data_IF_117779856924
#
_entry.id   IF_117779856924
#
_cell.length_a   1.000
_cell.length_b   1.000
_cell.length_c   1.000
_cell.angle_alpha   90.00
_cell.angle_beta   90.00
_cell.angle_gamma   90.00
#
_symmetry.space_group_name_H-M   'P 1'
#
loop_
_entity.id
_entity.type
_entity.pdbx_description
1 polymer ?
#
# COMPACT_ATOMS: atom_id res chain seq x y z
N UNK A 1 -25.09 -13.42 -11.17
CA UNK A 1 -23.91 -12.73 -11.93
C UNK A 1 -23.47 -14.21 -13.01
N UNK A 2 -23.53 -14.20 -14.05
CA UNK A 2 -22.50 -14.73 -14.83
C UNK A 2 -20.74 -14.24 -14.75
N UNK A 3 -19.98 -15.14 -15.47
CA UNK A 3 -18.84 -15.02 -15.82
C UNK A 3 -18.22 -13.79 -16.57
N UNK A 4 -18.80 -13.11 -17.47
CA UNK A 4 -18.32 -12.37 -18.34
C UNK A 4 -18.92 -11.15 -17.33
N UNK A 5 -19.85 -11.16 -16.82
CA UNK A 5 -20.58 -9.75 -15.88
C UNK A 5 -19.27 -9.52 -14.25
N UNK A 6 -19.14 -11.05 -14.00
CA UNK A 6 -18.17 -11.15 -12.85
C UNK A 6 -16.43 -10.49 -13.16
N UNK A 7 -16.44 -10.83 -14.29
CA UNK A 7 -15.15 -10.40 -15.13
C UNK A 7 -15.30 -8.59 -15.57
N UNK A 8 -16.22 -8.11 -15.91
CA UNK A 8 -16.55 -6.97 -16.16
C UNK A 8 -16.50 -5.89 -14.73
N UNK A 9 -17.13 -6.34 -13.86
CA UNK A 9 -17.54 -5.86 -12.67
C UNK A 9 -15.66 -5.94 -11.95
N UNK A 10 -15.08 -6.74 -12.27
CA UNK A 10 -13.60 -6.89 -11.39
C UNK A 10 -12.70 -5.86 -12.86
N UNK A 11 -12.73 -5.31 -13.65
CA UNK A 11 -11.76 -4.91 -14.14
C UNK A 11 -12.08 -3.29 -13.79
N UNK A 12 -13.80 -3.10 -13.58
CA UNK A 12 -14.47 -1.85 -13.07
C UNK A 12 -13.69 -1.51 -11.87
N UNK A 13 -13.47 -2.36 -10.79
CA UNK A 13 -13.09 -1.95 -9.40
C UNK A 13 -11.46 -1.76 -9.37
N UNK A 14 -10.85 -2.34 -10.56
CA UNK A 14 -9.51 -2.76 -10.75
C UNK A 14 -8.79 -0.91 -11.37
N UNK A 15 -9.92 -0.67 -12.41
CA UNK A 15 -9.85 1.23 -12.93
C UNK A 15 -10.14 1.89 -11.95
N UNK A 16 -11.07 1.90 -10.99
CA UNK A 16 -11.54 2.42 -10.01
C UNK A 16 -10.24 2.67 -9.02
N UNK A 17 -10.24 1.88 -8.39
CA UNK A 17 -8.64 1.39 -7.83
C UNK A 17 -7.17 2.24 -7.95
N UNK A 18 -6.89 2.27 -9.58
CA UNK A 18 -5.98 2.89 -10.19
C UNK A 18 -6.12 4.60 -10.21
N UNK A 19 -7.54 4.63 -10.33
CA UNK A 19 -7.58 6.45 -10.12
C UNK A 19 -7.49 6.72 -9.08
N UNK A 20 -7.72 6.45 -8.11
CA UNK A 20 -7.84 6.56 -6.60
C UNK A 20 -7.00 6.52 -6.05
N UNK A 21 -5.83 5.81 -6.53
CA UNK A 21 -4.14 5.77 -6.55
C UNK A 21 -3.59 6.95 -6.67
N UNK A 22 -4.05 7.13 -8.40
CA UNK A 22 -3.42 8.27 -8.98
C UNK A 22 -3.84 10.04 -7.90
N UNK A 23 -5.68 9.49 -7.57
CA UNK A 23 -5.89 10.83 -7.13
C UNK A 23 -4.69 10.63 -5.66
N UNK A 24 -4.41 9.97 -5.09
CA UNK A 24 -3.64 10.33 -3.91
C UNK A 24 -2.57 10.72 -4.11
N UNK A 25 -1.80 10.00 -5.04
CA UNK A 25 -0.25 10.48 -5.52
C UNK A 25 -0.38 11.82 -6.08
N UNK A 26 -1.36 12.02 -6.86
CA UNK A 26 -1.32 13.66 -7.02
C UNK A 26 -1.47 14.81 -6.06
N UNK A 27 -1.99 14.22 -5.25
CA UNK A 27 -2.45 14.78 -3.89
C UNK A 27 -1.04 15.55 -3.27
N UNK A 28 -0.52 13.92 -2.78
CA UNK A 28 0.56 14.24 -1.56
C UNK A 28 2.02 14.86 -2.69
N UNK A 29 2.22 14.70 -4.24
CA UNK A 29 3.47 14.98 -4.79
C UNK A 29 3.44 16.80 -4.92
N UNK A 30 1.88 17.43 -4.24
CA UNK A 30 1.65 18.72 -4.49
C UNK A 30 1.35 19.56 -2.99
N UNK A 31 2.05 18.35 -2.14
CA UNK A 31 2.51 19.08 -0.70
C UNK A 31 3.49 19.52 -0.73
N UNK A 32 3.64 21.03 -0.15
CA UNK A 32 4.98 21.81 0.09
C UNK A 32 5.24 22.31 1.69
N UNK A 33 6.37 22.00 1.84
CA UNK A 33 6.77 22.89 2.94
C UNK A 33 6.98 24.57 3.08
N UNK A 34 7.34 25.25 4.13
CA UNK A 34 7.52 26.84 4.19
C UNK A 34 8.25 27.21 3.50
N UNK A 35 9.08 26.88 3.22
CA UNK A 35 10.41 26.80 2.15
C UNK A 35 10.31 26.91 0.60
N UNK A 36 8.95 25.70 0.67
CA UNK A 36 8.15 26.18 -0.86
C UNK A 36 9.01 24.41 -1.51
N UNK A 37 9.76 23.85 -0.52
CA UNK A 37 10.14 22.22 -1.54
C UNK A 37 9.31 21.50 -0.83
N UNK A 38 9.24 20.61 -1.71
CA UNK A 38 8.26 19.50 -1.83
C UNK A 38 8.63 18.77 -0.75
N UNK A 39 7.05 18.15 0.25
CA UNK A 39 6.78 17.36 1.22
C UNK A 39 7.95 16.15 1.13
N UNK A 40 7.19 15.44 0.55
CA UNK A 40 7.17 13.68 0.06
C UNK A 40 8.07 13.88 -1.04
N UNK A 41 8.98 13.08 -1.39
CA UNK A 41 9.99 12.05 -2.49
C UNK A 41 9.51 10.53 -2.57
N UNK A 42 10.00 10.16 -3.54
CA UNK A 42 9.29 8.92 -4.32
C UNK A 42 10.23 8.10 -3.06
N UNK A 43 11.52 8.38 -3.02
CA UNK A 43 12.63 7.29 -2.23
C UNK A 43 12.98 8.23 -1.53
N UNK A 44 13.94 7.77 -0.54
CA UNK A 44 15.04 8.66 -0.16
C UNK A 44 15.91 8.84 -1.16
N UNK A 45 16.21 10.50 -1.39
CA UNK A 45 17.08 11.25 -2.26
C UNK A 45 16.51 10.85 -3.76
N UNK A 46 15.27 10.78 -3.99
CA UNK A 46 14.36 10.83 -5.16
C UNK A 46 13.24 11.72 -5.23
N UNK A 47 13.47 12.75 -5.73
CA UNK A 47 12.09 13.49 -5.77
C UNK A 47 11.18 12.89 -6.68
N UNK A 48 9.64 13.27 -6.91
CA UNK A 48 8.80 13.14 -7.92
C UNK A 48 9.16 13.76 -9.42
N UNK A 49 8.84 13.48 -10.53
CA UNK A 49 9.34 13.49 -11.67
C UNK A 49 8.08 13.34 -12.52
N UNK A 50 7.41 14.10 -13.28
CA UNK A 50 6.68 13.66 -14.27
C UNK A 50 6.71 11.80 -14.85
N UNK A 51 7.91 11.70 -14.83
CA UNK A 51 8.11 10.23 -15.44
C UNK A 51 8.36 9.31 -14.52
N UNK A 52 8.49 9.48 -12.74
CA UNK A 52 8.29 8.43 -12.04
C UNK A 52 7.31 8.82 -11.33
N UNK A 53 6.14 9.53 -11.36
CA UNK A 53 5.22 10.05 -10.57
C UNK A 53 4.54 8.86 -10.43
N UNK A 54 3.66 7.97 -11.18
CA UNK A 54 2.78 6.74 -10.84
C UNK A 54 3.52 5.66 -10.91
N UNK A 55 4.92 5.34 -11.27
CA UNK A 55 5.88 4.35 -11.48
C UNK A 55 5.85 3.42 -10.04
N UNK A 56 6.01 2.21 -10.35
CA UNK A 56 5.72 0.96 -9.35
C UNK A 56 4.32 1.07 -8.54
N UNK A 57 4.23 0.58 -7.24
CA UNK A 57 3.09 0.44 -6.83
C UNK A 57 2.10 -0.57 -7.22
N UNK A 58 2.22 -1.57 -7.47
CA UNK A 58 1.37 -2.65 -7.92
C UNK A 58 1.83 -4.16 -8.14
N UNK A 59 0.49 -5.43 -8.09
CA UNK A 59 1.17 -6.49 -7.86
C UNK A 59 1.60 -7.26 -8.88
N UNK A 60 2.15 -8.29 -9.37
CA UNK A 60 2.52 -9.35 -10.55
C UNK A 60 1.31 -9.83 -10.86
N UNK A 61 1.44 -9.49 -12.41
CA UNK A 61 0.20 -9.95 -13.39
C UNK A 61 0.22 -11.57 -13.67
N UNK A 62 1.80 -11.68 -13.39
CA UNK A 62 2.26 -13.15 -13.48
C UNK A 62 2.44 -13.83 -12.22
N UNK A 63 1.61 -13.71 -10.81
CA UNK A 63 2.27 -14.18 -10.35
C UNK A 63 1.97 -15.49 -9.84
N UNK A 64 3.40 -16.35 -10.00
CA UNK A 64 3.45 -17.79 -9.49
C UNK A 64 3.48 -18.25 -8.35
N UNK A 65 3.41 -17.26 -7.07
CA UNK A 65 4.25 -18.06 -5.77
C UNK A 65 5.59 -18.47 -5.63
N UNK A 66 6.61 -18.48 -6.85
CA UNK A 66 7.59 -19.20 -6.88
C UNK A 66 7.41 -20.71 -7.26
N UNK A 67 6.50 -20.68 -8.12
CA UNK A 67 6.07 -21.77 -8.71
C UNK A 67 4.91 -22.97 -8.33
N UNK A 68 5.12 -22.43 -6.97
CA UNK A 68 3.76 -22.98 -6.29
C UNK A 68 2.42 -23.35 -6.39
N UNK A 69 2.43 -22.37 -7.12
CA UNK A 69 0.35 -22.09 -8.28
C UNK A 69 1.03 -22.84 -9.47
N UNK A 70 -0.19 -23.42 -9.99
CA UNK A 70 -0.13 -24.15 -10.89
C UNK A 70 -0.02 -23.71 -12.38
N UNK A 71 -0.79 -22.06 -12.25
CA UNK A 71 -1.01 -21.25 -13.10
C UNK A 71 -0.36 -20.02 -12.70
N UNK A 72 -0.53 -18.88 -13.35
CA UNK A 72 0.01 -17.43 -12.83
C UNK A 72 -1.82 -16.87 -12.80
N UNK A 73 -1.37 -15.86 -11.65
CA UNK A 73 -2.48 -15.12 -11.30
C UNK A 73 -2.14 -13.88 -11.12
N UNK A 74 -3.24 -12.82 -11.55
CA UNK A 74 -3.05 -11.43 -12.04
C UNK A 74 -3.00 -10.60 -10.52
N UNK A 75 -2.53 -10.11 -9.85
CA UNK A 75 -2.17 -9.30 -8.48
C UNK A 75 -2.17 -7.94 -8.94
N UNK A 76 -2.60 -7.91 -9.94
CA UNK A 76 -2.48 -6.10 -10.04
C UNK A 76 -3.75 -5.33 -9.62
N UNK A 77 -4.74 -5.93 -8.82
CA UNK A 77 -5.51 -5.39 -7.83
C UNK A 77 -4.95 -4.76 -6.50
N UNK A 78 -3.89 -5.67 -6.49
CA UNK A 78 -2.60 -5.10 -5.37
C UNK A 78 -1.91 -4.19 -5.16
N UNK A 79 -2.30 -2.90 -4.59
CA UNK A 79 -1.40 -1.61 -5.06
C UNK A 79 -1.58 -0.65 -3.71
N UNK A 80 -0.15 -0.34 -4.02
CA UNK A 80 0.55 0.57 -2.51
C UNK A 80 0.90 2.05 -3.45
N UNK A 81 1.66 2.65 -2.70
CA UNK A 81 2.36 3.73 -3.04
C UNK A 81 3.91 3.74 -2.37
N UNK A 82 4.33 3.44 -2.89
CA UNK A 82 6.04 4.06 -2.05
C UNK A 82 6.41 5.69 -2.40
N UNK A 83 6.70 6.17 -1.02
CA UNK A 83 7.07 7.39 -0.95
C UNK A 83 8.23 7.96 0.42
N UNK A 84 8.71 8.66 0.31
CA UNK A 84 9.39 8.95 1.49
C UNK A 84 9.23 10.42 1.89
N UNK A 85 9.48 10.39 3.55
CA UNK A 85 9.49 11.68 4.06
C UNK A 85 10.68 12.26 5.09
N UNK A 86 11.26 13.32 4.79
CA UNK A 86 12.57 13.68 6.01
C UNK A 86 13.76 12.30 5.49
N UNK A 87 13.49 11.64 4.27
CA UNK A 87 14.58 10.51 3.87
C UNK A 87 13.90 9.13 4.99
N UNK A 88 12.67 9.01 5.58
CA UNK A 88 12.55 7.73 5.94
C UNK A 88 11.22 6.80 4.96
N UNK A 89 11.78 5.88 4.66
CA UNK A 89 10.62 5.44 3.82
C UNK A 89 9.34 4.58 4.12
N UNK A 90 7.97 5.22 3.75
CA UNK A 90 6.82 4.86 3.50
C UNK A 90 6.04 4.12 2.89
N UNK A 91 5.36 3.02 3.43
CA UNK A 91 4.90 2.56 1.84
C UNK A 91 2.92 2.59 2.48
N UNK A 92 2.35 3.28 1.87
CA UNK A 92 0.85 3.20 1.53
C UNK A 92 -0.07 2.31 1.27
N UNK A 93 -0.90 1.17 1.70
CA UNK A 93 -1.26 -0.10 1.14
C UNK A 93 -2.78 0.61 0.67
N UNK A 94 -3.58 0.23 -0.41
CA UNK A 94 -4.98 0.19 -0.45
C UNK A 94 -5.72 -0.99 -0.21
N UNK A 95 -4.83 -1.86 0.15
CA UNK A 95 -5.36 -3.14 1.13
C UNK A 95 -4.65 -3.07 2.35
N UNK A 96 -5.09 -3.00 3.47
CA UNK A 96 -4.77 -2.99 4.89
C UNK A 96 -4.65 -4.39 5.21
N UNK A 97 -3.71 -4.68 6.35
CA UNK A 97 -3.51 -6.05 6.91
C UNK A 97 -4.00 -5.70 8.38
N UNK A 98 -5.16 -6.44 8.61
CA UNK A 98 -5.79 -6.55 9.81
C UNK A 98 -5.41 -8.01 10.59
N UNK A 99 -5.46 -8.15 12.30
CA UNK A 99 -5.37 -9.31 12.52
C UNK A 99 -6.51 -9.24 13.68
N UNK A 100 -7.64 -10.21 13.55
CA UNK A 100 -8.66 -10.43 14.32
C UNK A 100 -8.98 -9.96 15.89
N UNK A 101 -8.66 -9.33 16.62
CA UNK A 101 -8.22 -9.32 18.21
C UNK A 101 -9.27 -10.73 18.36
N UNK A 102 -10.51 -11.15 18.60
CA UNK A 102 -11.20 -12.31 18.79
C UNK A 102 -10.25 -13.68 17.99
N UNK A 103 -10.72 -14.15 16.83
CA UNK A 103 -10.15 -15.40 16.89
C UNK A 103 -8.09 -14.94 16.24
N UNK A 104 -7.88 -13.72 16.27
CA UNK A 104 -6.28 -13.85 15.51
C UNK A 104 -6.42 -14.50 13.85
N UNK A 105 -7.36 -14.18 13.14
CA UNK A 105 -7.15 -14.42 11.87
C UNK A 105 -6.44 -13.27 11.32
N UNK A 106 -6.15 -13.46 9.99
CA UNK A 106 -5.21 -12.78 9.20
C UNK A 106 -6.25 -12.36 8.75
N UNK A 107 -6.69 -10.72 8.16
CA UNK A 107 -7.82 -10.57 7.43
C UNK A 107 -6.83 -9.51 6.34
N UNK A 108 -7.48 -8.95 4.96
CA UNK A 108 -7.40 -8.10 3.77
C UNK A 108 -7.97 -7.36 3.58
N UNK A 109 -9.02 -5.85 3.99
CA UNK A 109 -9.53 -4.83 4.19
C UNK A 109 -9.21 -4.21 2.79
N UNK A 110 -10.40 -4.65 1.70
CA UNK A 110 -9.90 -4.22 0.53
C UNK A 110 -10.36 -2.56 0.31
N UNK A 111 -11.37 -2.07 1.56
CA UNK A 111 -11.86 -1.20 1.49
C UNK A 111 -11.35 0.44 2.56
N UNK A 112 -10.41 -0.22 2.90
CA UNK A 112 -9.54 0.41 4.03
C UNK A 112 -7.85 0.99 3.89
N UNK A 113 -7.34 1.90 4.06
CA UNK A 113 -5.59 2.43 4.01
C UNK A 113 -5.05 1.82 5.14
N UNK A 114 -4.10 1.13 4.91
CA UNK A 114 -2.85 0.75 5.95
C UNK A 114 -1.91 1.90 5.52
N UNK A 115 -0.94 1.89 6.68
CA UNK A 115 0.07 2.70 6.39
C UNK A 115 1.37 1.81 7.31
N UNK A 116 2.17 1.96 6.47
CA UNK A 116 3.95 1.36 6.90
C UNK A 116 4.69 2.37 6.91
N UNK A 117 5.47 2.63 8.26
CA UNK A 117 6.28 3.57 8.46
C UNK A 117 7.78 3.25 8.47
N UNK A 118 7.81 1.61 8.50
CA UNK A 118 9.07 1.07 8.48
C UNK A 118 9.46 0.29 7.14
N UNK A 119 10.77 -0.03 6.74
CA UNK A 119 10.55 -1.04 5.69
C UNK A 119 10.88 -2.48 6.71
N UNK A 120 9.33 -3.34 5.56
CA UNK A 120 9.42 -4.45 6.54
C UNK A 120 10.71 -5.39 6.66
N UNK A 121 10.31 -6.16 7.38
CA UNK A 121 12.21 -6.99 7.27
C UNK A 121 11.18 -8.40 7.37
N UNK A 122 12.47 -9.15 6.83
CA UNK A 122 12.12 -10.72 6.60
C UNK A 122 12.11 -11.92 8.01
N UNK A 123 11.27 -11.58 8.40
CA UNK A 123 11.19 -12.81 9.57
C UNK A 123 11.21 -14.04 9.54
N UNK A 124 11.72 -14.78 10.41
CA UNK A 124 11.25 -16.61 10.49
C UNK A 124 10.11 -16.82 10.71
N UNK A 125 9.54 -17.78 10.08
CA UNK A 125 8.34 -18.65 10.13
C UNK A 125 9.17 -20.16 10.63
N UNK A 126 8.89 -20.69 12.16
CA UNK A 126 9.23 -21.63 12.81
C UNK A 126 8.31 -22.51 12.52
N UNK A 127 8.46 -23.88 12.62
CA UNK A 127 7.87 -24.89 12.30
C UNK A 127 8.58 -25.70 13.27
N UNK A 128 8.22 -26.56 14.32
CA UNK A 128 8.53 -27.31 15.30
C UNK A 128 10.01 -26.99 15.59
N UNK A 129 10.92 -25.64 15.85
CA UNK A 129 11.98 -25.39 16.67
C UNK A 129 12.83 -25.30 14.68
N UNK A 130 12.40 -25.52 13.73
CA UNK A 130 13.01 -25.38 12.45
C UNK A 130 12.53 -23.94 11.79
N UNK A 131 13.17 -23.18 10.99
CA UNK A 131 12.32 -22.23 10.26
C UNK A 131 12.36 -22.68 8.75
N UNK A 132 10.86 -22.42 8.34
CA UNK A 132 10.18 -23.09 7.11
C UNK A 132 10.69 -22.07 5.95
N UNK A 133 10.42 -20.79 6.27
CA UNK A 133 10.42 -19.62 5.57
C UNK A 133 10.31 -18.71 6.37
N UNK A 134 10.89 -17.67 5.20
CA UNK A 134 10.84 -15.55 5.63
C UNK A 134 9.73 -15.62 4.96
N UNK A 135 9.42 -14.86 5.95
CA UNK A 135 8.33 -13.78 5.21
C UNK A 135 8.31 -11.87 5.68
N UNK A 136 7.92 -11.42 5.04
CA UNK A 136 7.84 -9.96 5.51
C UNK A 136 7.10 -9.53 6.55
N UNK A 137 7.30 -8.92 7.83
CA UNK A 137 6.64 -8.81 8.54
C UNK A 137 5.73 -7.40 8.23
N UNK A 138 5.39 -6.90 7.50
CA UNK A 138 4.47 -5.77 7.14
C UNK A 138 3.31 -5.67 7.57
N UNK A 139 2.59 -7.41 7.49
CA UNK A 139 1.04 -7.30 8.18
C UNK A 139 1.23 -7.76 9.56
N UNK A 140 2.09 -7.15 10.47
CA UNK A 140 2.13 -7.01 11.49
C UNK A 140 2.18 -5.45 12.01
N UNK A 141 2.99 -5.07 11.46
CA UNK A 141 3.31 -3.77 10.80
C UNK A 141 2.69 -2.68 10.68
N UNK A 142 2.11 -3.12 9.90
CA UNK A 142 0.97 -2.10 9.09
C UNK A 142 -0.26 -1.46 9.66
N UNK A 143 -0.22 -0.18 10.19
CA UNK A 143 -1.13 0.09 10.54
C UNK A 143 -2.84 0.62 10.07
N UNK A 144 -3.23 -0.13 10.55
CA UNK A 144 -5.11 -0.03 9.36
C UNK A 144 -5.51 0.77 9.91
N UNK A 145 -5.83 2.01 9.29
CA UNK A 145 -6.56 3.11 9.40
C UNK A 145 -8.24 3.29 9.35
N UNK A 146 -8.53 3.89 9.93
CA UNK A 146 -9.94 4.39 9.75
C UNK A 146 -10.84 4.79 8.26
N UNK A 147 -9.94 5.13 7.28
CA UNK A 147 -10.10 5.80 6.26
C UNK A 147 -10.71 4.63 5.24
N UNK A 148 -12.00 5.02 4.83
CA UNK A 148 -12.78 4.49 3.60
C UNK A 148 -12.53 4.91 2.53
N UNK A 149 -11.77 4.07 1.44
CA UNK A 149 -11.67 4.36 -0.12
C UNK A 149 -13.12 4.30 -0.97
N UNK A 150 -13.38 5.42 -1.41
CA UNK A 150 -12.53 6.32 -1.86
C UNK A 150 -12.38 7.50 -1.35
N UNK A 151 -10.95 7.90 -0.98
CA UNK A 151 -10.73 9.22 -0.52
C UNK A 151 -10.99 10.34 -0.43
N UNK A 152 -11.99 11.13 0.25
CA UNK A 152 -12.03 12.63 0.15
C UNK A 152 -10.82 13.46 -0.06
N UNK A 153 -10.52 14.52 -0.12
CA UNK A 153 -9.82 15.87 -0.36
C UNK A 153 -9.27 16.13 1.37
N UNK A 154 -10.49 16.27 2.80
CA UNK A 154 -10.23 16.22 3.63
C UNK A 154 -9.51 15.15 4.03
N UNK A 155 -9.84 13.65 3.96
CA UNK A 155 -9.19 12.44 4.21
C UNK A 155 -7.81 11.96 3.51
N UNK A 156 -7.56 12.67 2.67
CA UNK A 156 -6.21 12.74 2.17
C UNK A 156 -5.19 13.77 2.76
N UNK A 157 -5.82 15.23 3.11
CA UNK A 157 -5.16 16.00 4.38
C UNK A 157 -4.84 15.69 5.64
N UNK A 158 -5.69 14.68 5.96
CA UNK A 158 -5.90 13.97 7.57
C UNK A 158 -4.58 13.04 7.48
N UNK A 159 -4.58 12.26 6.43
CA UNK A 159 -3.34 11.04 6.06
C UNK A 159 -2.02 11.84 5.82
N UNK A 160 -2.10 12.89 5.39
CA UNK A 160 -0.98 13.59 5.32
C UNK A 160 -0.64 14.41 6.59
N UNK A 161 -1.07 14.48 7.32
CA UNK A 161 -0.77 15.27 8.85
C UNK A 161 -0.71 14.14 9.28
N UNK A 162 -1.15 12.90 9.48
CA UNK A 162 -0.76 11.56 10.33
C UNK A 162 0.40 11.23 9.98
N UNK A 163 0.88 10.85 8.54
CA UNK A 163 1.85 10.60 8.28
C UNK A 163 3.07 11.75 8.67
N UNK A 164 3.15 12.96 8.96
CA UNK A 164 4.06 14.43 9.10
C UNK A 164 4.19 14.02 10.95
N UNK A 165 3.10 13.69 11.45
CA UNK A 165 2.98 14.01 13.13
C UNK A 165 3.69 12.64 13.30
N UNK A 166 3.40 11.29 12.70
CA UNK A 166 4.36 10.04 12.89
C UNK A 166 5.96 10.72 13.46
N UNK A 167 6.42 11.14 12.44
CA UNK A 167 7.84 11.54 12.55
C UNK A 167 8.72 12.62 13.03
N UNK A 168 7.22 13.86 13.60
CA UNK A 168 7.85 15.49 14.23
C UNK A 168 7.49 15.31 16.03
N UNK A 169 6.78 14.14 16.46
CA UNK A 169 6.28 14.08 18.00
C UNK A 169 7.72 13.09 18.21
#
# INVERSE_FOLDING_TARGET
MNKEEFLKIKEAYKSARTEERKSIIGFITKKKDKEGNFLFTKSKDKPYTTRNQYSGGGGNKKYTSGSRLSRPYDLSNHMWIDLSYKGNDILISLQSFDIDPNSKELHVLYDRIGILFEQSKKIPIFKDCYTITKVSDAFLKMETTNWELPLSEADMEEMVNYIINHYEE
#
